data_IF_490164927268
#
_entry.id   IF_490164927268
#
_cell.length_a   1.000
_cell.length_b   1.000
_cell.length_c   1.000
_cell.angle_alpha   90.00
_cell.angle_beta   90.00
_cell.angle_gamma   90.00
#
_symmetry.space_group_name_H-M   'P 1'
#
loop_
_entity.id
_entity.type
_entity.pdbx_description
1 polymer ?
#
# COMPACT_ATOMS: atom_id res chain seq x y z
N UNK A 1 4.59 -0.69 18.61
CA UNK A 1 3.87 -0.47 16.81
C UNK A 1 2.99 1.01 17.08
N UNK A 2 3.50 1.68 16.14
CA UNK A 2 2.72 2.83 15.63
C UNK A 2 1.87 3.46 14.50
N UNK A 3 0.74 3.16 14.68
CA UNK A 3 -0.20 3.90 13.47
C UNK A 3 -0.33 5.17 13.34
N UNK A 4 -0.15 4.81 11.78
CA UNK A 4 -0.12 6.65 11.29
C UNK A 4 -1.50 6.10 10.32
N UNK A 5 -1.97 7.43 10.29
CA UNK A 5 -3.52 7.87 9.93
C UNK A 5 -2.69 8.77 8.44
N UNK A 6 -3.40 8.99 7.29
CA UNK A 6 -3.61 9.95 6.21
C UNK A 6 -4.71 9.96 5.48
N UNK A 7 -5.00 10.88 4.98
CA UNK A 7 -6.17 11.26 4.40
C UNK A 7 -6.08 12.38 3.18
N UNK A 8 -6.80 12.17 2.28
CA UNK A 8 -6.74 12.97 1.21
C UNK A 8 -8.27 12.99 -0.33
N UNK A 9 -8.56 14.08 -0.25
CA UNK A 9 -9.92 14.15 -1.07
C UNK A 9 -8.97 13.99 -2.72
N UNK A 10 -9.75 13.42 -3.29
CA UNK A 10 -9.21 13.37 -4.63
C UNK A 10 -10.53 13.03 -5.77
N UNK A 11 -10.25 14.06 -6.51
CA UNK A 11 -11.54 15.05 -7.60
C UNK A 11 -11.70 13.44 -8.80
N UNK A 12 -11.92 12.32 -8.45
CA UNK A 12 -12.34 11.29 -9.14
C UNK A 12 -12.78 10.25 -8.44
N UNK A 13 -13.80 9.59 -9.39
CA UNK A 13 -14.10 8.26 -8.61
C UNK A 13 -13.46 7.21 -7.91
N UNK A 14 -13.75 5.93 -6.85
CA UNK A 14 -12.96 5.33 -6.04
C UNK A 14 -12.71 3.94 -7.44
N UNK A 15 -13.59 4.03 -7.93
CA UNK A 15 -13.06 2.90 -9.34
C UNK A 15 -11.94 3.63 -10.06
N UNK A 16 -11.73 4.90 -10.21
CA UNK A 16 -10.37 4.86 -11.00
C UNK A 16 -9.48 5.64 -9.74
N UNK A 17 -9.63 6.04 -8.76
CA UNK A 17 -8.63 5.92 -7.82
C UNK A 17 -7.85 4.32 -7.18
N UNK A 18 -9.20 3.51 -7.37
CA UNK A 18 -8.30 2.19 -6.93
C UNK A 18 -7.54 1.49 -8.29
N UNK A 19 -8.25 2.12 -9.74
CA UNK A 19 -7.05 1.61 -10.77
C UNK A 19 -5.88 2.21 -10.60
N UNK A 20 -5.63 3.23 -10.50
CA UNK A 20 -4.35 3.94 -10.04
C UNK A 20 -3.55 3.52 -9.19
N UNK A 21 -4.33 3.58 -7.87
CA UNK A 21 -3.61 2.35 -6.71
C UNK A 21 -3.10 1.30 -6.64
N UNK A 22 -3.71 0.26 -7.63
CA UNK A 22 -2.79 -1.23 -7.84
C UNK A 22 -2.91 -1.18 -9.26
N UNK A 23 -3.14 -0.51 -10.32
CA UNK A 23 -2.86 -0.89 -11.43
C UNK A 23 -0.98 -0.93 -11.89
N UNK A 24 -0.71 -2.12 -12.97
CA UNK A 24 0.56 -2.21 -12.88
C UNK A 24 1.57 -1.05 -13.90
N UNK A 25 1.11 -0.23 -14.39
CA UNK A 25 1.93 0.90 -15.08
C UNK A 25 1.85 2.00 -14.12
N UNK A 26 0.71 2.11 -12.89
CA UNK A 26 0.62 3.19 -11.67
C UNK A 26 1.08 2.73 -10.39
N UNK A 27 0.95 1.33 -10.59
CA UNK A 27 1.65 1.48 -8.69
C UNK A 27 2.73 1.89 -8.24
N UNK A 28 3.98 1.89 -9.80
CA UNK A 28 5.13 2.12 -9.16
C UNK A 28 5.67 3.65 -9.54
N UNK A 29 4.68 4.45 -9.83
CA UNK A 29 4.82 5.22 -10.00
C UNK A 29 4.62 6.39 -9.10
N UNK A 30 3.70 5.77 -7.92
CA UNK A 30 3.19 6.93 -6.84
C UNK A 30 4.32 6.12 -5.31
N UNK A 31 4.40 4.79 -5.58
CA UNK A 31 5.37 4.08 -4.34
C UNK A 31 6.72 4.33 -4.72
N UNK A 32 6.96 4.77 -6.02
CA UNK A 32 8.64 5.19 -6.10
C UNK A 32 9.02 6.41 -4.74
N UNK A 33 8.09 6.65 -4.15
CA UNK A 33 8.76 7.89 -3.21
C UNK A 33 8.97 7.03 -2.01
N UNK A 34 8.44 5.62 -1.80
CA UNK A 34 9.06 4.54 -0.63
C UNK A 34 10.36 4.14 -1.07
N UNK A 35 10.39 3.33 -2.49
CA UNK A 35 11.48 2.51 -3.06
C UNK A 35 11.27 2.98 -4.40
N UNK A 36 12.66 3.14 -5.11
CA UNK A 36 12.51 3.95 -6.82
C UNK A 36 11.95 2.83 -7.71
N UNK A 37 12.14 1.92 -7.36
CA UNK A 37 12.22 0.42 -7.74
C UNK A 37 10.90 -0.54 -7.40
N UNK A 38 10.00 0.09 -6.67
CA UNK A 38 9.14 -0.66 -6.02
C UNK A 38 8.31 -1.46 -6.96
N UNK A 39 7.43 -2.88 -6.50
CA UNK A 39 7.22 -3.10 -7.36
C UNK A 39 5.41 -4.41 -6.13
N UNK A 40 4.33 -4.87 -6.79
CA UNK A 40 3.72 -5.83 -6.09
C UNK A 40 3.31 -6.89 -7.05
N UNK A 41 2.97 -7.60 -6.25
CA UNK A 41 2.59 -9.09 -7.20
C UNK A 41 1.39 -9.37 -5.87
N UNK A 42 0.55 -9.76 -6.40
CA UNK A 42 -0.80 -10.36 -5.88
C UNK A 42 -1.63 -10.92 -6.59
N UNK A 43 -2.26 -12.42 -5.97
CA UNK A 43 -3.41 -13.26 -6.29
C UNK A 43 -4.63 -12.06 -5.86
N UNK A 44 -4.51 -11.65 -5.61
CA UNK A 44 -5.81 -10.77 -5.07
C UNK A 44 -6.68 -11.50 -4.41
N UNK A 45 -6.56 -12.27 -3.60
CA UNK A 45 -7.28 -13.34 -3.09
C UNK A 45 -7.24 -13.11 -1.39
N UNK A 46 -8.18 -12.97 -0.16
CA UNK A 46 -8.14 -13.24 0.92
C UNK A 46 -7.40 -14.37 1.23
N UNK A 47 -6.52 -14.20 2.37
CA UNK A 47 -5.47 -15.26 2.37
C UNK A 47 -4.88 -15.79 1.54
N UNK A 48 -4.50 -15.48 0.47
CA UNK A 48 -3.10 -15.11 -0.65
C UNK A 48 -1.93 -14.53 -0.01
N UNK A 49 -1.45 -14.91 -1.08
CA UNK A 49 -0.34 -14.36 -1.30
C UNK A 49 0.38 -12.67 -1.67
N UNK A 50 0.70 -11.81 -1.18
CA UNK A 50 0.74 -10.19 -1.79
C UNK A 50 2.36 -10.16 -2.11
N UNK A 51 3.06 -9.87 -2.44
CA UNK A 51 4.21 -9.46 -2.50
C UNK A 51 4.66 -8.35 -2.62
N UNK A 52 5.42 -7.42 -1.72
CA UNK A 52 5.60 -5.86 -1.91
C UNK A 52 7.49 -5.51 -1.92
N UNK A 53 7.94 -5.23 -3.10
CA UNK A 53 9.59 -5.65 -3.50
C UNK A 53 9.85 -5.25 -3.79
N UNK A 54 11.34 -4.95 -4.07
CA UNK A 54 12.03 -4.17 -4.62
C UNK A 54 12.39 -4.47 -6.02
N UNK A 55 13.04 -3.94 -6.87
CA UNK A 55 13.63 -4.56 -8.01
C UNK A 55 14.54 -6.13 -7.86
N UNK A 56 14.78 -5.94 -6.51
CA UNK A 56 16.09 -7.01 -6.81
C UNK A 56 14.84 -8.53 -6.37
N UNK A 57 13.61 -8.00 -5.94
CA UNK A 57 12.82 -9.29 -5.18
C UNK A 57 12.75 -9.25 -4.03
N UNK A 58 13.27 -8.26 -3.06
CA UNK A 58 13.47 -8.39 -1.99
C UNK A 58 12.29 -7.14 -1.34
N UNK A 59 11.77 -7.36 0.08
CA UNK A 59 11.11 -6.48 0.68
C UNK A 59 9.56 -7.99 1.37
N UNK A 60 8.24 -7.41 1.63
CA UNK A 60 7.42 -8.12 2.14
C UNK A 60 7.06 -9.06 1.68
N UNK A 61 6.27 -10.06 2.47
CA UNK A 61 5.20 -11.20 2.09
C UNK A 61 4.05 -10.83 3.02
N UNK A 62 3.18 -10.49 2.56
CA UNK A 62 2.09 -10.09 3.30
C UNK A 62 0.88 -11.03 2.60
N UNK A 63 -0.85 -10.65 3.10
CA UNK A 63 -1.36 -11.07 2.81
C UNK A 63 -2.88 -10.32 2.86
N UNK A 64 -3.83 -10.47 1.77
CA UNK A 64 -5.29 -9.85 1.65
C UNK A 64 -5.99 -10.30 2.88
N UNK A 65 -6.51 -9.20 3.94
CA UNK A 65 -7.07 -9.76 4.94
C UNK A 65 -9.04 -9.04 4.74
N UNK A 66 -8.95 -8.70 3.77
CA UNK A 66 -10.14 -8.23 3.76
C UNK A 66 -10.26 -7.09 2.15
N UNK A 67 -11.14 -7.71 0.91
CA UNK A 67 -10.93 -6.76 0.37
C UNK A 67 -12.29 -6.66 -0.71
N UNK A 68 -12.83 -5.17 -0.88
CA UNK A 68 -14.42 -5.06 -1.23
C UNK A 68 -13.60 -3.92 -2.51
N UNK A 69 -13.63 -4.45 -3.49
CA UNK A 69 -13.22 -3.42 -4.46
C UNK A 69 -14.71 -2.86 -4.73
N UNK A 70 -14.27 -1.28 -5.19
CA UNK A 70 -13.16 -0.30 -5.17
C UNK A 70 -13.24 0.16 -4.10
N UNK A 71 -14.01 0.06 -2.65
CA UNK A 71 -13.87 0.74 -1.30
C UNK A 71 -13.02 0.62 -0.24
N UNK A 72 -12.77 -0.98 -0.39
CA UNK A 72 -11.59 -1.46 0.87
C UNK A 72 -10.69 -1.99 0.72
N UNK A 73 -9.30 -2.22 0.99
CA UNK A 73 -8.74 -3.50 0.70
C UNK A 73 -7.96 -3.15 2.22
N UNK A 74 -7.57 -4.43 3.01
CA UNK A 74 -6.89 -4.41 4.25
C UNK A 74 -5.64 -5.39 3.81
N UNK A 75 -4.37 -4.85 4.09
CA UNK A 75 -3.25 -6.25 4.11
C UNK A 75 -2.48 -6.29 5.39
N UNK A 76 -2.30 -7.95 5.48
CA UNK A 76 -1.56 -7.92 6.86
C UNK A 76 -0.21 -8.43 6.72
N UNK A 77 0.97 -7.83 7.01
CA UNK A 77 2.08 -8.20 6.82
C UNK A 77 2.28 -9.35 7.64
N UNK A 78 3.14 -9.92 6.66
CA UNK A 78 3.29 -11.40 7.66
C UNK A 78 5.26 -11.94 7.50
N UNK A 79 5.92 -11.61 7.18
CA UNK A 79 6.87 -11.54 6.88
C UNK A 79 7.89 -10.97 5.75
N UNK A 80 8.92 -11.28 5.33
CA UNK A 80 9.64 -10.74 4.38
C UNK A 80 10.79 -11.68 3.52
N UNK A 81 10.55 -11.59 2.27
CA UNK A 81 11.43 -11.94 1.49
C UNK A 81 12.57 -11.59 0.85
N UNK A 82 14.14 -12.42 0.93
CA UNK A 82 14.98 -11.90 0.85
C UNK A 82 16.33 -13.23 0.11
N UNK A 83 16.49 -12.40 -1.20
CA UNK A 83 17.12 -13.97 -2.20
C UNK A 83 16.63 -14.78 -2.11
N UNK A 84 15.29 -14.70 -2.50
CA UNK A 84 14.10 -15.58 -2.85
C UNK A 84 13.54 -16.58 -1.69
N UNK A 85 14.08 -15.82 -0.66
CA UNK A 85 14.17 -17.27 0.76
C UNK A 85 12.39 -16.10 1.33
N UNK A 86 11.55 -16.78 1.90
CA UNK A 86 10.57 -16.34 3.04
C UNK A 86 11.06 -16.46 4.38
N UNK A 87 10.92 -15.49 5.46
CA UNK A 87 11.37 -15.31 6.24
C UNK A 87 9.85 -14.92 7.34
N UNK A 88 9.62 -15.96 8.20
CA UNK A 88 8.01 -15.38 9.16
C UNK A 88 9.07 -15.65 10.29
N UNK A 89 9.71 -16.06 10.72
CA UNK A 89 10.35 -16.58 12.11
C UNK A 89 11.05 -15.71 13.16
N UNK A 90 11.93 -15.03 12.24
CA UNK A 90 13.13 -14.33 12.87
C UNK A 90 12.50 -13.34 13.79
N UNK A 91 13.25 -12.84 15.08
CA UNK A 91 13.18 -11.81 15.99
C UNK A 91 12.88 -10.47 15.84
N UNK A 92 13.52 -9.73 14.42
CA UNK A 92 12.97 -8.54 13.28
C UNK A 92 11.65 -9.07 12.97
N UNK A 93 11.54 -10.19 12.08
CA UNK A 93 9.84 -10.35 11.56
C UNK A 93 8.80 -9.88 12.72
N UNK A 94 9.30 -11.35 13.93
CA UNK A 94 8.38 -11.15 14.84
C UNK A 94 7.76 -10.11 15.68
N UNK A 95 9.04 -8.99 15.81
CA UNK A 95 8.68 -7.96 15.90
C UNK A 95 7.67 -6.54 15.20
N UNK A 96 7.17 -6.82 13.89
CA UNK A 96 6.16 -6.22 13.50
C UNK A 96 5.28 -7.21 12.44
N UNK A 97 4.82 -8.50 12.36
CA UNK A 97 4.17 -9.28 11.74
C UNK A 97 3.21 -9.05 12.51
N UNK A 98 2.09 -8.93 11.22
CA UNK A 98 0.71 -8.82 12.14
C UNK A 98 0.53 -7.61 11.37
N UNK A 99 2.06 -6.62 10.84
CA UNK A 99 0.88 -4.90 10.91
C UNK A 99 0.06 -4.82 9.86
N UNK A 100 -0.83 -3.87 10.35
CA UNK A 100 -1.64 -3.74 9.22
C UNK A 100 -1.94 -2.26 8.30
N UNK A 101 -1.87 -2.86 7.04
CA UNK A 101 -2.12 -1.65 6.07
C UNK A 101 -3.44 -1.59 5.53
N UNK A 102 -4.05 -0.45 5.99
CA UNK A 102 -5.75 -0.44 5.01
C UNK A 102 -5.55 0.79 4.14
N UNK A 103 -6.94 0.91 2.94
CA UNK A 103 -7.09 1.65 2.06
C UNK A 103 -8.88 2.07 2.17
N UNK A 104 -9.20 3.09 2.52
CA UNK A 104 -10.77 2.67 2.34
C UNK A 104 -10.83 4.59 1.31
N UNK A 105 -11.90 3.89 0.52
CA UNK A 105 -12.17 4.87 -0.41
C UNK A 105 -13.47 5.14 -0.16
N UNK A 106 -13.80 6.18 0.24
CA UNK A 106 -15.39 7.13 0.34
C UNK A 106 -15.81 8.04 -0.61
N UNK A 107 -16.90 7.63 -1.57
CA UNK A 107 -17.55 8.11 -2.33
C UNK A 107 -18.27 9.11 -1.69
N UNK A 108 -17.78 10.45 -2.30
CA UNK A 108 -18.33 12.04 -2.14
C UNK A 108 -18.88 12.65 -3.33
N UNK A 109 -20.42 12.07 -4.14
CA UNK A 109 -20.59 12.58 -5.17
C UNK A 109 -19.37 12.47 -6.78
N UNK A 110 -19.09 11.31 -6.46
CA UNK A 110 -18.01 11.11 -7.82
C UNK A 110 -16.64 11.78 -7.75
N UNK A 111 -16.58 11.97 -6.28
CA UNK A 111 -15.57 12.48 -5.41
C UNK A 111 -14.98 11.20 -4.79
N UNK A 112 -13.42 11.30 -4.63
CA UNK A 112 -12.91 10.06 -3.21
C UNK A 112 -12.26 10.54 -2.03
N UNK A 113 -13.00 11.01 -0.81
CA UNK A 113 -11.97 10.52 0.45
C UNK A 113 -11.07 8.96 0.54
N UNK A 114 -9.96 9.51 0.15
CA UNK A 114 -9.22 8.14 0.82
C UNK A 114 -8.28 8.19 1.87
N UNK A 115 -8.54 7.53 2.49
CA UNK A 115 -7.96 7.28 4.13
C UNK A 115 -6.64 5.99 3.87
N UNK A 116 -5.89 6.09 4.42
CA UNK A 116 -4.79 5.45 4.59
C UNK A 116 -4.48 5.45 5.93
N UNK A 117 -4.40 3.82 6.79
CA UNK A 117 -4.11 3.41 7.72
C UNK A 117 -2.87 2.43 7.65
N UNK A 118 -1.94 2.55 8.34
CA UNK A 118 -0.33 1.60 8.80
C UNK A 118 0.28 1.98 10.09
N UNK A 119 0.20 0.39 10.36
CA UNK A 119 1.19 0.34 11.44
C UNK A 119 2.38 0.04 10.96
N UNK A 120 3.26 0.91 11.97
CA UNK A 120 4.34 0.89 11.50
C UNK A 120 5.66 0.59 12.70
N UNK A 121 6.80 0.47 12.75
CA UNK A 121 7.90 0.64 14.02
C UNK A 121 8.04 1.91 13.93
N UNK A 122 8.37 2.38 14.86
CA UNK A 122 8.37 4.25 14.90
C UNK A 122 9.34 5.37 14.72
N UNK A 123 10.90 3.75 14.26
CA UNK A 123 12.08 4.23 13.84
C UNK A 123 11.72 4.64 11.91
N UNK A 124 10.52 3.98 11.69
CA UNK A 124 10.56 4.47 10.25
C UNK A 124 9.25 5.57 10.11
N UNK A 125 8.69 6.14 10.88
CA UNK A 125 7.52 7.39 10.97
C UNK A 125 8.20 8.17 9.53
N UNK A 126 9.32 9.04 9.94
CA UNK A 126 9.55 10.15 8.74
C UNK A 126 9.75 9.30 7.87
N UNK A 127 10.30 7.97 7.20
CA UNK A 127 9.98 7.81 6.10
C UNK A 127 8.80 7.40 5.26
N UNK A 128 7.86 6.86 6.43
CA UNK A 128 6.90 6.53 5.70
C UNK A 128 5.55 7.84 5.19
N UNK A 129 5.58 9.35 6.28
CA UNK A 129 5.48 10.32 6.02
C UNK A 129 5.63 11.40 4.96
N UNK A 130 7.01 10.43 4.95
CA UNK A 130 7.25 11.29 3.88
C UNK A 130 6.94 10.77 2.10
N UNK A 131 6.64 9.36 2.35
CA UNK A 131 6.69 8.44 1.39
C UNK A 131 5.00 8.45 0.84
N UNK A 132 4.13 8.58 1.84
CA UNK A 132 3.11 8.64 2.27
C UNK A 132 2.71 10.12 1.34
N UNK A 133 2.94 11.22 1.85
CA UNK A 133 2.68 12.85 1.37
C UNK A 133 2.68 12.91 -0.52
N UNK A 134 4.12 12.73 -0.42
CA UNK A 134 4.41 12.51 -2.00
C UNK A 134 3.77 11.10 -2.86
N UNK A 135 3.37 10.18 -2.44
CA UNK A 135 2.72 9.21 -2.86
C UNK A 135 1.40 9.28 -2.92
N UNK A 136 0.61 9.65 -2.08
CA UNK A 136 -0.75 10.24 -1.92
C UNK A 136 -1.01 11.36 -2.95
N UNK A 137 0.19 12.37 -3.03
CA UNK A 137 -0.52 13.56 -4.08
C UNK A 137 -0.10 13.50 -5.29
N UNK A 138 0.67 12.08 -5.87
CA UNK A 138 0.56 11.59 -7.01
C UNK A 138 -0.26 10.68 -7.14
N UNK A 139 -0.73 10.02 -6.51
CA UNK A 139 -2.26 9.26 -6.99
C UNK A 139 -3.24 10.37 -7.25
N UNK A 140 -3.02 11.14 -6.42
CA UNK A 140 -4.07 12.21 -7.06
C UNK A 140 -4.28 13.35 -7.97
N UNK A 141 -2.73 13.42 -8.41
CA UNK A 141 -2.63 13.99 -10.19
C UNK A 141 -3.18 13.16 -11.11
N UNK A 142 -2.34 11.86 -10.65
CA UNK A 142 -2.81 10.76 -12.00
C UNK A 142 -4.42 10.46 -12.13
N UNK A 143 -5.06 10.51 -10.91
CA UNK A 143 -6.13 9.98 -10.82
C UNK A 143 -6.96 11.11 -11.26
N UNK A 144 -6.54 12.68 -11.14
CA UNK A 144 -7.67 13.77 -10.90
C UNK A 144 -6.90 14.47 -12.82
N UNK A 145 -6.05 13.73 -13.95
CA UNK A 145 -5.71 13.81 -14.64
C UNK A 145 -6.77 13.88 -15.89
N UNK A 146 -6.93 14.59 -16.86
CA UNK A 146 -8.09 14.70 -17.90
C UNK A 146 -7.51 13.59 -19.05
N UNK A 147 -8.02 12.76 -19.73
CA UNK A 147 -7.62 11.66 -21.04
C UNK A 147 -8.51 12.28 -22.16
#
# INVERSE_FOLDING_TARGET
MKTLSYNIKIYATPERVWDILWGNETYNVWTKFFSCDSQMKSDWKVGGKTYFTDGDGNGMVSTIERIDEPNEIVFKHLGMIKDGQEDFDSEDVKAWAGSLEKYLLVDYNGETQLHVEVDIQPEYEEMMNNGFDQGLAMVKHLAEKLV
#
